data_IF_376106745907
#
_entry.id   IF_376106745907
#
_cell.length_a   1.000
_cell.length_b   1.000
_cell.length_c   1.000
_cell.angle_alpha   90.00
_cell.angle_beta   90.00
_cell.angle_gamma   90.00
#
_symmetry.space_group_name_H-M   'P 1'
#
loop_
_entity.id
_entity.type
_entity.pdbx_description
1 polymer ?
#
# COMPACT_ATOMS: atom_id res chain seq x y z
N UNK A 1 -50.21 7.71 37.62
CA UNK A 1 -51.40 8.01 36.68
C UNK A 1 -51.04 7.79 35.40
N UNK A 2 -51.47 6.53 35.00
CA UNK A 2 -51.19 6.19 33.16
C UNK A 2 -49.97 6.36 32.32
N UNK A 3 -49.33 5.50 32.26
CA UNK A 3 -49.44 4.04 31.65
C UNK A 3 -49.92 4.50 30.33
N UNK A 4 -49.24 4.02 29.09
CA UNK A 4 -49.52 3.88 27.48
C UNK A 4 -48.72 3.12 26.86
N UNK A 5 -48.16 1.84 26.74
CA UNK A 5 -47.38 1.31 26.10
C UNK A 5 -47.09 1.42 24.56
N UNK A 6 -46.14 0.78 24.28
CA UNK A 6 -45.87 1.33 22.43
C UNK A 6 -45.44 -0.18 22.28
N UNK A 7 -46.11 -0.51 20.95
CA UNK A 7 -46.28 -2.22 20.02
C UNK A 7 -44.80 -2.33 19.69
N UNK A 8 -44.84 -3.06 19.48
CA UNK A 8 -44.11 -4.21 18.43
C UNK A 8 -44.50 -4.25 16.96
N UNK A 9 -43.21 -4.22 15.88
CA UNK A 9 -43.79 -4.53 14.69
C UNK A 9 -42.42 -5.35 14.69
N UNK A 10 -42.45 -6.57 14.34
CA UNK A 10 -42.07 -7.43 13.57
C UNK A 10 -41.55 -7.71 12.08
N UNK A 11 -41.36 -7.63 11.32
CA UNK A 11 -40.98 -9.04 9.90
C UNK A 11 -40.06 -9.01 9.31
N UNK A 12 -40.36 -10.82 9.74
CA UNK A 12 -39.23 -11.64 8.95
C UNK A 12 -39.16 -12.05 7.81
N UNK A 13 -37.97 -12.60 7.58
CA UNK A 13 -37.40 -13.74 6.01
C UNK A 13 -38.67 -14.23 5.57
N UNK A 14 -38.49 -14.87 4.20
CA UNK A 14 -38.15 -15.68 3.34
C UNK A 14 -38.60 -15.89 2.03
N UNK A 15 -38.32 -16.21 1.06
CA UNK A 15 -37.97 -17.47 0.43
C UNK A 15 -38.93 -16.93 -1.04
N UNK A 16 -37.83 -17.23 -2.51
CA UNK A 16 -38.23 -18.26 -3.29
C UNK A 16 -38.49 -17.40 -5.14
N UNK A 17 -37.04 -18.72 -5.92
CA UNK A 17 -37.18 -18.52 -7.15
C UNK A 17 -38.48 -19.17 -7.87
N UNK A 18 -38.44 -18.57 -9.21
CA UNK A 18 -38.68 -19.51 -10.50
C UNK A 18 -38.94 -18.68 -11.81
N UNK A 19 -38.12 -18.74 -12.94
CA UNK A 19 -38.22 -19.60 -13.11
C UNK A 19 -38.63 -19.98 -14.93
N UNK A 20 -38.88 -19.64 -15.86
CA UNK A 20 -39.38 -19.80 -17.12
C UNK A 20 -40.28 -19.53 -17.81
N UNK A 21 -40.22 -19.38 -19.02
CA UNK A 21 -40.91 -19.57 -20.20
C UNK A 21 -42.05 -18.85 -21.28
N UNK A 22 -41.67 -18.56 -22.40
CA UNK A 22 -42.80 -18.47 -23.67
C UNK A 22 -42.35 -17.97 -24.76
N UNK A 23 -41.03 -19.10 -25.48
CA UNK A 23 -42.42 -19.22 -26.88
C UNK A 23 -42.54 -17.77 -28.39
N UNK A 24 -41.89 -17.65 -29.20
CA UNK A 24 -41.64 -18.57 -30.28
C UNK A 24 -42.90 -18.77 -31.45
N UNK A 25 -42.58 -18.07 -32.86
CA UNK A 25 -43.22 -18.52 -33.69
C UNK A 25 -43.80 -17.09 -34.48
N UNK A 26 -44.35 -16.98 -36.34
CA UNK A 26 -43.62 -16.77 -37.03
C UNK A 26 -43.46 -15.55 -37.92
N UNK A 27 -42.81 -15.71 -39.04
CA UNK A 27 -42.81 -15.16 -40.23
C UNK A 27 -43.38 -14.05 -40.68
N UNK A 28 -42.74 -12.48 -41.78
CA UNK A 28 -43.10 -11.58 -42.72
C UNK A 28 -41.97 -11.65 -43.43
N UNK A 29 -41.55 -12.16 -44.92
CA UNK A 29 -40.64 -12.48 -45.85
C UNK A 29 -40.99 -11.29 -46.46
N UNK A 30 -39.55 -10.18 -46.79
CA UNK A 30 -39.42 -9.26 -48.12
C UNK A 30 -38.97 -8.06 -47.78
N UNK A 31 -37.95 -8.30 -48.04
CA UNK A 31 -36.61 -7.29 -49.40
C UNK A 31 -36.25 -5.75 -48.73
N UNK A 32 -35.22 -5.48 -48.09
CA UNK A 32 -34.53 -4.23 -48.67
C UNK A 32 -32.99 -3.99 -48.52
N UNK A 33 -32.50 -4.05 -49.96
CA UNK A 33 -30.99 -4.15 -49.78
C UNK A 33 -30.28 -2.91 -49.53
N UNK A 34 -29.83 -2.60 -48.49
CA UNK A 34 -28.65 -2.05 -48.84
C UNK A 34 -27.80 -2.07 -47.56
N UNK A 35 -26.47 -2.21 -47.49
CA UNK A 35 -25.10 -1.95 -46.97
C UNK A 35 -24.78 -1.30 -45.79
N UNK A 36 -24.39 -2.30 -44.96
CA UNK A 36 -23.34 -1.92 -43.40
C UNK A 36 -22.75 -2.71 -43.84
N UNK A 37 -21.10 -3.41 -44.18
CA UNK A 37 -20.06 -4.09 -43.83
C UNK A 37 -19.16 -2.87 -43.53
N UNK A 38 -18.73 -2.97 -42.30
CA UNK A 38 -17.31 -2.99 -41.69
C UNK A 38 -16.74 -1.52 -40.81
N UNK A 39 -17.64 -1.52 -39.24
CA UNK A 39 -16.36 -0.41 -38.98
C UNK A 39 -15.38 -1.43 -37.63
N UNK A 40 -14.43 -1.80 -38.13
CA UNK A 40 -13.49 -2.34 -36.85
C UNK A 40 -13.27 -0.77 -36.70
N UNK A 41 -13.87 -0.95 -35.17
CA UNK A 41 -12.83 0.07 -34.64
C UNK A 41 -11.89 0.22 -33.65
N UNK A 42 -10.60 0.78 -34.84
CA UNK A 42 -9.12 0.84 -34.34
C UNK A 42 -9.46 2.39 -34.60
N UNK A 43 -9.57 2.59 -32.83
CA UNK A 43 -9.12 4.26 -31.93
C UNK A 43 -7.65 3.87 -31.93
N UNK A 44 -6.94 4.42 -32.98
CA UNK A 44 -5.89 4.98 -33.01
C UNK A 44 -5.63 6.70 -32.10
N UNK A 45 -4.71 6.56 -31.14
CA UNK A 45 -4.65 7.63 -30.09
C UNK A 45 -4.53 9.23 -30.87
N UNK A 46 -4.97 10.21 -30.70
CA UNK A 46 -4.74 11.19 -31.61
C UNK A 46 -3.25 11.89 -30.58
N UNK A 47 -3.09 12.87 -31.73
CA UNK A 47 -1.28 13.15 -31.58
C UNK A 47 -1.18 14.11 -29.98
N UNK A 48 -2.45 14.42 -29.45
CA UNK A 48 -1.79 15.05 -27.96
C UNK A 48 -1.52 13.79 -27.25
N UNK A 49 -2.76 13.23 -27.05
CA UNK A 49 -2.54 11.81 -25.94
C UNK A 49 -1.21 10.97 -26.31
N UNK A 50 -1.06 11.11 -27.75
CA UNK A 50 0.85 10.19 -27.66
C UNK A 50 1.63 11.10 -27.71
N UNK A 51 1.64 11.93 -27.41
CA UNK A 51 2.62 13.86 -26.58
C UNK A 51 2.62 13.25 -25.56
N UNK A 52 1.66 13.70 -24.89
CA UNK A 52 1.35 12.88 -23.24
C UNK A 52 2.18 11.90 -22.69
N UNK A 53 1.24 10.74 -23.50
CA UNK A 53 1.79 9.33 -22.69
C UNK A 53 3.54 8.83 -23.37
N UNK A 54 4.29 9.77 -24.23
CA UNK A 54 5.61 9.71 -24.60
C UNK A 54 6.33 11.17 -23.38
N UNK A 55 5.61 11.72 -22.59
CA UNK A 55 6.42 12.54 -21.75
C UNK A 55 5.89 11.42 -20.76
N UNK A 56 5.13 10.73 -20.53
CA UNK A 56 4.80 9.96 -18.58
C UNK A 56 6.21 9.17 -18.96
N UNK A 57 6.19 8.08 -20.27
CA UNK A 57 7.08 7.55 -20.54
C UNK A 57 8.27 7.81 -19.98
N UNK A 58 8.73 8.90 -20.39
CA UNK A 58 10.44 9.69 -19.73
C UNK A 58 10.27 10.17 -18.23
N UNK A 59 9.23 10.11 -17.87
CA UNK A 59 9.07 10.63 -16.53
C UNK A 59 9.65 9.11 -15.42
N UNK A 60 8.57 8.13 -16.08
CA UNK A 60 9.08 6.84 -15.48
C UNK A 60 10.38 6.22 -15.61
N UNK A 61 11.35 6.65 -16.67
CA UNK A 61 12.59 5.97 -16.71
C UNK A 61 13.27 7.24 -15.89
N UNK A 62 13.16 8.40 -15.55
CA UNK A 62 13.72 9.05 -14.36
C UNK A 62 13.58 8.20 -13.29
N UNK A 63 12.82 7.78 -12.68
CA UNK A 63 12.33 7.63 -11.36
C UNK A 63 12.61 5.85 -11.48
N UNK A 64 12.72 5.40 -12.49
CA UNK A 64 12.72 3.66 -12.41
C UNK A 64 14.26 3.13 -11.51
N UNK A 65 13.60 2.49 -10.27
CA UNK A 65 14.62 1.64 -9.63
C UNK A 65 15.02 2.71 -8.14
N UNK A 66 14.40 4.00 -8.26
CA UNK A 66 14.41 4.77 -6.93
C UNK A 66 13.46 4.57 -5.78
N UNK A 67 12.19 4.08 -6.17
CA UNK A 67 11.72 2.87 -4.97
C UNK A 67 11.08 1.58 -5.92
N UNK A 68 10.70 0.64 -4.93
CA UNK A 68 10.38 -0.52 -5.56
C UNK A 68 9.18 -0.88 -6.31
N UNK A 69 8.17 0.62 -6.46
CA UNK A 69 6.69 0.81 -7.18
C UNK A 69 7.23 -0.13 -8.52
N UNK A 70 6.28 -0.60 -9.21
CA UNK A 70 7.18 -1.35 -10.92
C UNK A 70 6.51 -0.03 -11.31
N UNK A 71 7.32 -0.07 -12.58
CA UNK A 71 7.40 1.26 -13.35
C UNK A 71 6.08 1.07 -14.20
N UNK A 72 5.18 0.09 -14.21
CA UNK A 72 3.93 -0.01 -15.13
C UNK A 72 2.95 0.39 -14.39
N UNK A 73 3.52 0.34 -13.00
CA UNK A 73 2.08 0.72 -12.10
C UNK A 73 2.08 2.56 -12.39
N UNK A 74 3.17 2.95 -12.42
CA UNK A 74 3.49 4.82 -11.84
C UNK A 74 2.35 5.30 -12.77
N UNK A 75 2.06 4.94 -14.47
CA UNK A 75 1.62 5.39 -15.54
C UNK A 75 -0.61 5.55 -14.87
N UNK A 76 -0.28 4.47 -14.40
CA UNK A 76 -1.92 4.18 -14.07
C UNK A 76 -2.03 5.12 -13.25
N UNK A 77 -1.28 4.65 -11.68
CA UNK A 77 -1.29 5.98 -10.80
C UNK A 77 -1.28 7.13 -10.83
N UNK A 78 -0.41 7.71 -12.07
CA UNK A 78 -0.71 9.00 -11.88
C UNK A 78 -1.96 9.24 -13.07
N UNK A 79 -2.41 8.16 -13.94
CA UNK A 79 -4.12 8.60 -14.64
C UNK A 79 -4.98 8.55 -13.67
N UNK A 80 -4.63 7.79 -12.46
CA UNK A 80 -5.78 7.91 -11.51
C UNK A 80 -5.83 9.59 -10.55
N UNK A 81 -4.56 9.33 -10.22
CA UNK A 81 -4.19 11.06 -9.50
C UNK A 81 -4.94 11.91 -10.38
N UNK A 82 -4.86 12.03 -11.96
CA UNK A 82 -5.27 12.77 -12.67
C UNK A 82 -6.73 12.72 -12.67
N UNK A 83 -7.69 11.73 -13.24
CA UNK A 83 -8.96 11.34 -13.21
C UNK A 83 -9.88 12.33 -11.64
N UNK A 84 -8.95 11.93 -10.57
CA UNK A 84 -9.65 11.88 -9.39
C UNK A 84 -9.15 13.39 -8.52
N UNK A 85 -8.55 13.97 -9.48
CA UNK A 85 -7.92 15.38 -9.20
C UNK A 85 -7.01 15.00 -7.82
N UNK A 86 -6.17 14.07 -7.83
CA UNK A 86 -5.95 14.25 -6.11
C UNK A 86 -4.27 13.59 -6.05
N UNK A 87 -3.60 14.13 -5.34
CA UNK A 87 -2.13 13.61 -4.96
C UNK A 87 -2.30 12.73 -4.22
N UNK A 88 -1.40 11.53 -4.93
CA UNK A 88 -1.54 10.23 -4.23
C UNK A 88 0.43 10.02 -4.26
N UNK A 89 0.71 9.92 -2.63
CA UNK A 89 1.60 9.47 -2.43
C UNK A 89 2.08 8.23 -1.88
N UNK A 90 2.59 6.85 -2.05
CA UNK A 90 3.37 6.07 -1.71
C UNK A 90 4.67 5.54 -1.25
N UNK A 91 4.66 5.01 0.05
CA UNK A 91 5.66 4.89 0.45
C UNK A 91 7.28 3.79 -0.01
N UNK A 92 8.19 4.41 0.87
CA UNK A 92 9.21 2.95 -0.35
C UNK A 92 8.95 1.69 -0.22
N UNK A 93 8.62 1.15 -1.32
CA UNK A 93 8.93 -0.27 -1.67
C UNK A 93 10.29 -0.78 -1.55
N UNK A 94 10.34 -1.65 -1.12
CA UNK A 94 11.44 -2.74 -1.15
C UNK A 94 12.20 -3.17 -2.52
N UNK A 95 12.63 -2.25 -3.32
CA UNK A 95 13.01 -2.81 -4.63
C UNK A 95 13.31 -4.23 -5.18
N UNK A 96 13.35 -4.96 -4.25
CA UNK A 96 14.02 -6.63 -4.72
C UNK A 96 11.97 -7.25 -4.59
N UNK A 97 11.15 -6.59 -3.88
CA UNK A 97 9.62 -6.83 -4.40
C UNK A 97 9.16 -6.36 -5.44
N UNK A 98 9.26 -5.74 -6.34
CA UNK A 98 9.36 -5.35 -8.07
C UNK A 98 8.95 -6.36 -8.83
N UNK A 99 9.75 -6.86 -8.93
CA UNK A 99 9.55 -8.56 -9.42
C UNK A 99 9.14 -9.16 -8.94
N UNK A 100 8.69 -9.68 -8.08
CA UNK A 100 7.45 -10.30 -7.18
C UNK A 100 6.74 -9.89 -7.23
N UNK A 101 6.06 -8.63 -7.42
CA UNK A 101 5.15 -8.22 -7.59
C UNK A 101 4.52 -8.53 -9.24
N UNK A 102 5.30 -7.86 -10.36
CA UNK A 102 5.34 -8.28 -11.33
C UNK A 102 5.16 -9.79 -11.67
N UNK A 103 5.86 -10.28 -11.29
CA UNK A 103 5.54 -12.00 -11.58
C UNK A 103 4.38 -12.30 -10.71
N UNK A 104 3.40 -11.41 -10.25
CA UNK A 104 2.02 -12.29 -9.38
C UNK A 104 2.30 -12.62 -8.08
N UNK A 105 3.15 -12.04 -7.04
CA UNK A 105 3.26 -12.48 -5.62
C UNK A 105 2.33 -11.53 -5.04
N UNK A 106 1.41 -12.09 -3.88
CA UNK A 106 0.77 -11.86 -3.24
C UNK A 106 1.03 -10.32 -2.37
N UNK A 107 0.79 -9.41 -2.03
CA UNK A 107 1.04 -8.93 -1.44
C UNK A 107 0.40 -8.73 -0.06
N UNK A 108 1.50 -8.28 1.18
CA UNK A 108 1.13 -8.40 2.72
C UNK A 108 -0.57 -7.63 2.78
N UNK A 109 -1.17 -7.99 3.71
CA UNK A 109 -2.51 -7.51 3.85
C UNK A 109 -2.31 -6.88 5.37
N UNK A 110 -3.41 -5.62 5.72
CA UNK A 110 -2.77 -5.14 6.85
C UNK A 110 -3.15 -5.98 7.94
N UNK A 111 -3.16 -7.46 8.40
CA UNK A 111 -3.25 -8.54 9.42
C UNK A 111 -1.69 -8.85 9.47
N UNK A 112 -0.96 -9.00 8.42
CA UNK A 112 0.09 -9.57 8.16
C UNK A 112 1.32 -8.00 8.46
N UNK A 113 1.64 -8.38 10.30
CA UNK A 113 2.94 -6.81 10.63
C UNK A 113 3.95 -7.71 10.16
N UNK A 114 4.38 -8.74 10.35
CA UNK A 114 5.80 -9.47 10.35
C UNK A 114 6.64 -8.64 8.99
N UNK A 115 7.80 -8.13 9.43
CA UNK A 115 8.30 -7.25 8.30
C UNK A 115 9.37 -8.08 7.27
N UNK A 116 9.39 -7.62 6.62
CA UNK A 116 10.49 -8.07 5.47
C UNK A 116 11.41 -8.12 5.09
N UNK A 117 12.42 -9.10 4.54
CA UNK A 117 13.41 -9.52 4.31
C UNK A 117 13.99 -8.21 3.09
N UNK A 118 15.52 -7.48 3.40
CA UNK A 118 16.29 -6.82 2.86
C UNK A 118 17.13 -7.30 2.36
N UNK A 119 17.72 -8.69 2.43
CA UNK A 119 18.78 -9.12 2.49
C UNK A 119 18.74 -10.93 2.01
N UNK A 120 19.35 -11.66 1.96
CA UNK A 120 19.99 -13.04 1.55
C UNK A 120 19.06 -13.54 0.59
N UNK A 121 18.23 -14.75 0.28
CA UNK A 121 17.67 -15.53 -0.45
C UNK A 121 16.40 -15.32 -0.32
N UNK A 122 15.71 -15.08 0.94
CA UNK A 122 14.40 -14.43 1.15
C UNK A 122 14.11 -12.67 1.19
N UNK A 123 15.15 -12.06 0.61
CA UNK A 123 14.90 -10.70 0.52
C UNK A 123 13.49 -10.40 -0.34
N UNK A 124 13.01 -9.15 0.13
CA UNK A 124 11.37 -9.06 0.12
C UNK A 124 10.36 -10.01 0.15
N UNK A 125 10.42 -11.36 0.76
CA UNK A 125 9.71 -11.69 1.26
C UNK A 125 9.23 -11.89 2.81
N UNK A 126 8.22 -12.15 3.77
CA UNK A 126 7.66 -12.16 4.87
C UNK A 126 8.06 -13.38 5.35
N UNK A 127 9.19 -13.22 5.98
CA UNK A 127 9.88 -14.91 6.72
C UNK A 127 9.28 -15.16 8.22
N UNK A 128 8.78 -16.48 8.48
CA UNK A 128 8.49 -16.75 9.74
C UNK A 128 9.49 -16.34 10.86
N UNK A 129 10.52 -16.82 10.73
CA UNK A 129 11.77 -15.98 11.84
C UNK A 129 12.43 -14.74 11.41
N UNK A 130 11.79 -13.80 12.24
CA UNK A 130 11.98 -12.41 11.85
C UNK A 130 13.91 -12.28 11.95
N UNK A 131 14.23 -12.85 12.68
CA UNK A 131 16.04 -12.81 12.26
C UNK A 131 16.39 -12.84 11.13
N UNK A 132 15.59 -13.57 10.15
CA UNK A 132 15.72 -13.58 8.53
C UNK A 132 15.42 -12.21 7.60
N UNK A 133 14.19 -11.08 8.62
CA UNK A 133 13.90 -10.18 8.10
C UNK A 133 14.92 -8.89 7.92
N UNK A 134 14.48 -7.82 8.00
CA UNK A 134 15.34 -6.39 7.86
C UNK A 134 15.72 -5.95 9.44
N UNK A 135 14.98 -7.37 10.29
CA UNK A 135 15.28 -6.85 11.91
C UNK A 135 16.16 -7.42 12.63
N UNK A 136 17.46 -7.85 11.28
CA UNK A 136 18.23 -8.70 11.82
C UNK A 136 19.56 -8.26 13.51
N UNK A 137 19.47 -6.79 12.64
CA UNK A 137 20.38 -5.53 13.56
C UNK A 137 19.71 -5.63 14.71
N UNK A 138 18.09 -5.96 14.98
CA UNK A 138 17.45 -5.41 15.90
C UNK A 138 16.73 -6.42 16.69
N UNK A 139 17.69 -6.95 17.18
CA UNK A 139 17.38 -8.20 17.98
C UNK A 139 16.15 -7.57 19.44
N UNK A 140 16.18 -6.52 19.41
CA UNK A 140 14.83 -5.97 20.60
C UNK A 140 13.71 -6.30 20.42
N UNK A 141 13.09 -6.36 19.02
CA UNK A 141 12.16 -5.88 17.86
C UNK A 141 11.88 -7.48 17.61
N UNK A 142 12.68 -8.06 17.52
CA UNK A 142 12.72 -9.59 17.10
C UNK A 142 11.48 -10.54 17.35
N UNK A 143 11.55 -10.58 18.60
CA UNK A 143 10.98 -10.77 19.47
C UNK A 143 9.14 -10.77 19.47
N UNK A 144 8.71 -9.32 19.28
CA UNK A 144 7.15 -8.59 19.40
C UNK A 144 7.34 -9.04 17.91
N UNK A 145 8.16 -9.53 16.69
CA UNK A 145 7.72 -9.22 15.06
C UNK A 145 7.42 -10.83 15.42
N UNK A 146 8.13 -11.47 15.86
CA UNK A 146 7.79 -12.96 15.49
C UNK A 146 6.72 -13.50 16.54
N UNK A 147 6.02 -13.15 17.45
CA UNK A 147 4.82 -12.82 18.17
C UNK A 147 3.76 -12.80 17.22
N UNK A 148 4.12 -11.82 16.59
CA UNK A 148 3.12 -10.55 15.75
C UNK A 148 2.82 -11.78 14.67
N UNK A 149 3.67 -12.48 13.72
CA UNK A 149 3.94 -13.53 12.69
C UNK A 149 2.73 -15.15 13.01
N UNK A 150 3.27 -15.70 14.30
CA UNK A 150 2.40 -16.35 14.98
C UNK A 150 0.81 -16.25 15.10
N UNK A 151 0.77 -14.96 15.75
CA UNK A 151 -0.70 -15.21 16.04
C UNK A 151 -1.41 -15.06 14.74
N UNK A 152 -0.95 -14.22 13.59
CA UNK A 152 -1.56 -13.90 11.97
C UNK A 152 -1.16 -15.06 11.39
N UNK A 153 -0.72 -16.49 11.56
CA UNK A 153 -0.56 -17.41 11.10
C UNK A 153 -1.85 -18.38 12.34
N UNK A 154 -1.75 -18.48 13.55
CA UNK A 154 -2.93 -18.89 14.41
C UNK A 154 -4.36 -18.34 14.23
N UNK A 155 -4.75 -16.94 13.70
CA UNK A 155 -5.42 -16.26 12.77
C UNK A 155 -6.05 -16.42 11.94
N UNK A 156 -5.43 -17.52 10.84
CA UNK A 156 -5.61 -18.00 9.60
C UNK A 156 -5.33 -17.24 8.74
N UNK A 157 -4.84 -15.37 8.99
CA UNK A 157 -4.65 -14.60 7.80
C UNK A 157 -3.41 -15.18 6.94
N UNK A 158 -2.60 -15.81 7.23
CA UNK A 158 -1.45 -16.49 6.28
C UNK A 158 -0.87 -17.86 6.78
N UNK A 159 -0.41 -18.66 6.18
CA UNK A 159 0.68 -19.76 6.42
C UNK A 159 1.74 -20.12 6.16
N UNK A 160 2.51 -20.54 6.97
CA UNK A 160 4.06 -21.02 6.68
C UNK A 160 4.42 -22.12 5.40
N UNK A 161 5.16 -21.44 4.42
CA UNK A 161 5.48 -22.80 3.43
C UNK A 161 7.23 -22.35 3.06
N UNK A 162 7.76 -23.36 2.66
CA UNK A 162 9.10 -23.01 2.64
C UNK A 162 9.65 -22.66 1.75
N UNK A 163 10.55 -21.76 1.66
CA UNK A 163 11.00 -20.73 0.36
C UNK A 163 11.86 -21.49 -0.90
N UNK A 164 11.04 -21.50 -1.46
CA UNK A 164 11.63 -21.98 -2.89
C UNK A 164 11.56 -20.42 -3.95
N UNK A 165 12.96 -20.62 -4.62
CA UNK A 165 13.19 -20.00 -5.78
C UNK A 165 13.38 -19.89 -6.84
N UNK A 166 12.99 -19.66 -7.96
CA UNK A 166 12.97 -19.41 -9.44
C UNK A 166 14.47 -19.49 -9.87
N UNK A 167 14.83 -20.19 -10.77
CA UNK A 167 16.44 -19.65 -11.16
C UNK A 167 16.49 -18.43 -11.49
N UNK A 168 15.44 -17.20 -12.27
CA UNK A 168 15.47 -16.11 -12.56
C UNK A 168 15.76 -15.64 -11.41
N UNK A 169 14.79 -15.65 -10.22
CA UNK A 169 15.11 -15.23 -9.11
C UNK A 169 16.50 -15.35 -8.05
N UNK A 170 16.85 -16.57 -8.16
CA UNK A 170 18.37 -16.80 -7.59
C UNK A 170 19.32 -16.26 -8.49
N UNK A 171 18.93 -15.67 -9.69
CA UNK A 171 20.43 -15.24 -10.65
C UNK A 171 20.09 -13.62 -10.46
N UNK A 172 19.01 -13.14 -10.44
CA UNK A 172 18.74 -11.70 -10.01
C UNK A 172 19.26 -11.39 -8.46
N UNK A 173 19.41 -12.44 -7.64
CA UNK A 173 19.89 -11.93 -6.03
C UNK A 173 21.23 -11.78 -6.45
N UNK A 174 21.86 -13.08 -6.91
CA UNK A 174 23.47 -12.83 -7.67
C UNK A 174 23.62 -11.51 -8.11
N UNK A 175 23.26 -10.84 -9.26
CA UNK A 175 24.00 -10.21 -9.85
C UNK A 175 23.43 -8.51 -8.84
N UNK A 176 22.51 -8.71 -8.13
CA UNK A 176 22.46 -7.65 -7.08
C UNK A 176 23.19 -7.67 -6.05
N UNK A 177 24.40 -8.61 -5.86
CA UNK A 177 25.29 -9.11 -4.73
C UNK A 177 24.50 -9.61 -3.36
N UNK A 178 22.81 -9.60 -3.21
CA UNK A 178 22.34 -10.38 -1.86
C UNK A 178 22.79 -11.71 -1.86
N UNK A 179 23.22 -12.55 -2.92
CA UNK A 179 23.98 -13.55 -2.13
C UNK A 179 25.08 -14.21 -2.93
N UNK A 180 26.25 -14.64 -2.90
CA UNK A 180 27.66 -14.41 -3.36
C UNK A 180 27.95 -16.11 -2.78
N UNK A 181 29.52 -16.15 -3.18
CA UNK A 181 30.20 -17.79 -2.90
C UNK A 181 29.58 -18.95 -3.07
N UNK A 182 28.72 -19.13 -4.69
CA UNK A 182 28.03 -19.98 -4.99
C UNK A 182 29.10 -21.15 -4.83
N UNK A 183 28.77 -22.41 -4.35
CA UNK A 183 29.36 -23.96 -4.53
C UNK A 183 28.49 -24.60 -5.17
N UNK A 184 28.73 -25.02 -6.50
CA UNK A 184 27.75 -26.02 -7.03
C UNK A 184 28.23 -27.64 -6.81
N UNK A 185 27.08 -28.26 -6.68
CA UNK A 185 27.31 -29.84 -6.85
C UNK A 185 28.05 -30.31 -8.18
N UNK A 186 28.17 -31.77 -7.79
CA UNK A 186 28.53 -32.84 -8.80
C UNK A 186 27.92 -32.61 -10.53
N UNK A 187 26.39 -31.63 -10.23
CA UNK A 187 25.78 -31.51 -11.64
C UNK A 187 25.90 -30.20 -11.93
N UNK A 188 26.83 -29.41 -11.38
CA UNK A 188 26.95 -27.80 -11.52
C UNK A 188 25.73 -26.80 -10.91
N UNK A 189 24.71 -27.72 -10.56
CA UNK A 189 23.54 -26.80 -9.56
C UNK A 189 24.30 -26.14 -8.36
N UNK A 190 23.80 -24.90 -7.84
CA UNK A 190 24.14 -24.11 -6.25
C UNK A 190 23.69 -24.89 -5.57
N UNK A 191 24.97 -25.57 -4.87
CA UNK A 191 24.68 -26.37 -3.43
C UNK A 191 24.66 -25.40 -1.62
N UNK A 192 25.74 -24.91 -1.77
CA UNK A 192 25.61 -23.83 -1.01
C UNK A 192 26.50 -22.60 -1.13
N UNK A 193 25.61 -20.77 -0.74
CA UNK A 193 26.10 -19.87 -0.86
C UNK A 193 25.92 -18.96 0.41
N UNK A 194 26.56 -17.75 0.24
CA UNK A 194 26.66 -16.87 1.49
C UNK A 194 25.82 -15.97 1.53
N UNK A 195 25.61 -14.92 2.24
CA UNK A 195 24.88 -14.01 2.03
C UNK A 195 25.35 -12.92 3.45
N UNK A 196 25.55 -11.60 3.25
CA UNK A 196 25.92 -10.91 3.88
C UNK A 196 24.23 -10.17 4.70
N UNK A 197 24.19 -10.27 6.17
CA UNK A 197 23.22 -9.71 6.78
C UNK A 197 23.12 -8.17 7.26
N UNK A 198 22.06 -7.29 7.47
CA UNK A 198 22.44 -5.94 8.01
C UNK A 198 23.45 -5.82 9.14
N UNK A 199 23.29 -6.73 9.79
CA UNK A 199 24.52 -6.74 11.21
C UNK A 199 26.16 -6.80 10.53
N UNK A 200 26.39 -7.24 9.10
CA UNK A 200 26.98 -7.18 8.57
C UNK A 200 27.86 -8.65 8.97
N UNK A 201 27.15 -9.71 9.70
CA UNK A 201 27.45 -11.03 9.68
C UNK A 201 27.11 -11.68 8.44
N UNK A 202 28.06 -13.01 7.98
CA UNK A 202 27.90 -13.75 6.85
C UNK A 202 27.09 -15.12 7.13
N UNK A 203 26.10 -15.10 6.58
CA UNK A 203 25.04 -16.20 7.01
C UNK A 203 25.19 -17.50 5.64
N UNK A 204 25.78 -18.74 5.67
CA UNK A 204 25.90 -20.17 4.86
C UNK A 204 24.67 -20.51 4.63
N UNK A 205 24.16 -20.56 3.36
CA UNK A 205 22.76 -21.28 3.01
C UNK A 205 22.91 -22.58 2.15
N UNK A 206 21.80 -23.21 1.99
CA UNK A 206 21.76 -24.63 1.36
C UNK A 206 20.71 -24.35 0.31
N UNK A 207 20.69 -24.84 -0.94
CA UNK A 207 20.12 -24.77 -1.99
C UNK A 207 19.74 -26.24 -2.58
N UNK A 208 18.97 -27.03 -2.88
CA UNK A 208 18.52 -28.27 -3.30
C UNK A 208 17.75 -27.38 -4.46
N UNK A 209 18.16 -28.65 -5.78
CA UNK A 209 17.47 -28.16 -6.97
C UNK A 209 15.97 -28.86 -6.75
N UNK A 210 14.96 -28.58 -6.91
CA UNK A 210 13.61 -29.36 -7.01
C UNK A 210 13.07 -28.51 -8.75
N UNK A 211 12.32 -29.62 -9.26
CA UNK A 211 11.76 -29.73 -10.58
C UNK A 211 10.50 -29.47 -10.29
N UNK A 212 9.45 -28.66 -10.62
CA UNK A 212 8.45 -28.35 -9.90
C UNK A 212 7.83 -27.08 -10.59
N UNK A 213 5.96 -27.92 -11.04
CA UNK A 213 5.63 -26.91 -12.35
C UNK A 213 6.42 -26.90 -13.80
N UNK A 214 7.29 -27.27 -13.71
CA UNK A 214 7.84 -27.65 -15.35
C UNK A 214 8.85 -26.79 -15.51
N UNK A 215 9.70 -26.25 -14.35
CA UNK A 215 10.32 -25.48 -13.96
C UNK A 215 11.52 -25.62 -13.20
N UNK A 216 12.83 -25.27 -12.77
CA UNK A 216 13.43 -25.17 -11.88
C UNK A 216 13.74 -24.44 -10.99
N UNK A 217 13.41 -24.57 -9.97
CA UNK A 217 13.81 -24.24 -8.54
C UNK A 217 14.72 -24.80 -7.78
N UNK A 218 14.98 -23.90 -6.36
CA UNK A 218 16.01 -24.26 -5.13
C UNK A 218 15.18 -24.01 -4.13
N UNK A 219 14.72 -24.92 -3.47
CA UNK A 219 14.83 -24.98 -1.52
C UNK A 219 15.64 -24.41 -1.37
N UNK A 220 15.21 -23.22 -0.33
CA UNK A 220 16.13 -22.98 0.45
C UNK A 220 16.36 -23.05 1.35
N UNK A 221 17.43 -23.96 2.23
CA UNK A 221 17.54 -23.81 3.86
C UNK A 221 18.99 -23.38 4.56
N UNK A 222 19.06 -22.97 5.99
CA UNK A 222 19.89 -22.62 6.70
C UNK A 222 20.17 -23.37 8.02
N UNK A 223 21.40 -24.28 8.12
CA UNK A 223 22.20 -25.04 8.87
C UNK A 223 21.09 -26.35 8.77
N UNK A 224 20.60 -26.58 7.31
CA UNK A 224 20.05 -27.96 7.59
C UNK A 224 17.82 -27.65 7.90
N UNK A 225 17.76 -26.11 8.53
CA UNK A 225 16.13 -26.21 8.55
C UNK A 225 15.72 -25.30 7.34
N UNK A 226 14.72 -25.74 6.26
CA UNK A 226 14.20 -24.51 5.48
C UNK A 226 13.90 -23.11 6.23
N UNK A 227 14.38 -22.35 5.39
CA UNK A 227 13.80 -20.77 5.20
C UNK A 227 12.46 -20.75 5.23
N UNK A 228 11.38 -20.41 6.24
CA UNK A 228 9.92 -20.85 6.17
C UNK A 228 9.84 -19.10 5.59
N UNK A 229 8.58 -18.82 4.54
CA UNK A 229 7.85 -17.41 4.33
C UNK A 229 6.07 -17.99 4.94
N UNK A 230 5.72 -16.38 4.87
CA UNK A 230 4.61 -16.74 4.81
C UNK A 230 3.75 -16.51 3.38
N UNK A 231 2.93 -17.39 3.22
CA UNK A 231 1.49 -17.23 2.09
C UNK A 231 0.22 -17.00 2.03
N UNK A 232 -0.50 -16.35 1.32
CA UNK A 232 -1.92 -16.40 1.68
C UNK A 232 -2.64 -17.77 2.38
N UNK A 233 -3.53 -18.08 3.00
CA UNK A 233 -3.73 -19.60 3.29
C UNK A 233 -4.53 -19.75 2.41
N UNK A 234 -4.33 -20.14 1.26
CA UNK A 234 -4.60 -20.74 -0.05
C UNK A 234 -3.97 -21.64 -0.84
N UNK A 235 -4.46 -22.52 -1.21
CA UNK A 235 -3.24 -23.61 -1.87
C UNK A 235 -3.15 -23.14 -3.15
N UNK A 236 -1.38 -23.71 -3.65
CA UNK A 236 -0.83 -23.37 -3.96
C UNK A 236 -0.40 -21.92 -4.36
N UNK A 237 -0.82 -21.33 -3.19
CA UNK A 237 -0.24 -19.57 -3.08
C UNK A 237 0.92 -19.50 -3.00
N UNK A 238 1.24 -18.43 -3.88
CA UNK A 238 3.02 -17.86 -3.95
C UNK A 238 3.03 -16.98 -2.55
N UNK A 239 4.10 -17.39 -2.46
CA UNK A 239 4.96 -16.43 -0.77
C UNK A 239 4.66 -14.84 -0.90
N UNK A 240 3.90 -14.22 0.06
CA UNK A 240 4.02 -12.92 0.06
C UNK A 240 4.82 -12.34 0.34
N UNK A 241 4.81 -11.07 -0.53
CA UNK A 241 6.24 -10.20 -0.65
C UNK A 241 5.51 -8.44 0.38
N UNK A 242 6.26 -7.17 0.31
CA UNK A 242 5.62 -5.97 0.67
C UNK A 242 4.57 -5.40 -0.45
N UNK A 243 3.42 -5.12 0.46
CA UNK A 243 2.57 -3.90 -0.30
C UNK A 243 3.15 -2.77 -0.76
N UNK A 244 2.31 -1.94 -1.01
CA UNK A 244 1.99 -0.75 -1.69
C UNK A 244 1.50 0.69 -0.20
N UNK A 245 2.51 0.57 0.48
CA UNK A 245 1.88 1.79 1.70
C UNK A 245 1.77 3.05 1.34
N UNK A 246 0.48 3.23 1.45
CA UNK A 246 -0.10 4.81 1.12
C UNK A 246 0.64 6.17 2.03
N UNK A 247 1.04 7.02 1.63
CA UNK A 247 1.50 7.70 1.99
C UNK A 247 0.61 8.38 2.30
N UNK A 248 -0.29 9.08 1.33
CA UNK A 248 -1.34 10.33 1.65
C UNK A 248 -2.41 10.07 0.07
N UNK A 249 -3.44 10.37 0.42
CA UNK A 249 -4.25 10.86 -0.66
C UNK A 249 -4.79 12.28 -0.37
N UNK A 250 -4.46 13.14 -1.27
CA UNK A 250 -4.30 14.49 -1.09
C UNK A 250 -5.21 15.34 -2.20
N UNK A 251 -7.01 15.43 -1.96
CA UNK A 251 -7.70 15.75 -2.56
C UNK A 251 -7.50 17.26 -3.24
N UNK A 252 -8.38 17.45 -4.04
CA UNK A 252 -8.88 19.03 -4.60
C UNK A 252 -9.68 19.61 -3.26
N UNK A 253 -8.85 20.78 -2.79
CA UNK A 253 -9.71 21.79 -1.68
C UNK A 253 -11.13 21.90 -1.61
N UNK A 254 -11.70 21.72 -2.91
CA UNK A 254 -13.17 22.30 -3.16
C UNK A 254 -14.06 20.72 -3.08
N UNK A 255 -13.53 19.69 -3.21
CA UNK A 255 -13.85 18.28 -3.25
C UNK A 255 -13.65 18.14 -1.51
N UNK A 256 -13.23 18.54 -0.66
CA UNK A 256 -12.96 18.48 0.67
C UNK A 256 -14.30 18.20 1.28
N UNK A 257 -14.94 17.16 1.89
CA UNK A 257 -15.99 16.69 2.64
C UNK A 257 -15.84 15.85 3.96
N UNK A 258 -17.40 15.53 4.39
CA UNK A 258 -17.09 14.28 5.43
C UNK A 258 -16.44 12.40 5.02
N UNK A 259 -16.14 12.84 3.50
CA UNK A 259 -15.53 11.71 3.27
C UNK A 259 -14.05 11.68 3.71
N UNK A 260 -13.61 12.93 3.89
CA UNK A 260 -12.25 12.98 4.22
C UNK A 260 -11.80 12.95 5.86
N UNK A 261 -12.95 13.21 6.53
CA UNK A 261 -12.82 13.18 8.02
C UNK A 261 -12.49 11.42 8.55
N UNK A 262 -11.47 11.74 8.94
CA UNK A 262 -10.76 10.00 9.79
C UNK A 262 -11.62 9.89 10.88
N UNK A 263 -12.43 8.39 11.08
CA UNK A 263 -12.85 7.82 12.34
C UNK A 263 -11.98 8.15 13.44
N UNK A 264 -10.62 7.95 13.51
CA UNK A 264 -9.84 8.61 14.86
C UNK A 264 -9.13 10.21 14.24
N UNK A 265 -9.98 11.59 14.59
CA UNK A 265 -9.28 12.62 14.08
C UNK A 265 -7.68 12.79 14.49
N UNK A 266 -7.36 12.51 16.07
CA UNK A 266 -6.41 12.79 16.66
C UNK A 266 -5.18 11.55 16.26
N UNK A 267 -5.19 10.63 15.16
CA UNK A 267 -4.28 9.88 14.79
C UNK A 267 -4.26 8.66 15.78
N UNK A 268 -3.34 9.62 16.70
CA UNK A 268 -2.77 8.42 17.92
C UNK A 268 -3.42 8.79 19.56
N UNK A 269 -3.26 8.14 20.57
CA UNK A 269 -4.03 8.25 21.04
C UNK A 269 -2.97 9.33 22.50
N UNK A 270 -1.49 9.36 22.22
CA UNK A 270 -0.70 10.00 22.80
C UNK A 270 -0.97 11.80 22.51
N UNK A 271 -1.33 12.15 20.74
CA UNK A 271 -1.53 13.18 20.36
C UNK A 271 -3.23 13.95 21.47
N UNK A 272 -4.05 12.56 21.43
CA UNK A 272 -5.61 12.64 21.70
C UNK A 272 -5.38 13.18 23.34
N UNK A 273 -4.48 12.49 24.04
CA UNK A 273 -4.42 12.93 25.38
C UNK A 273 -3.18 14.65 25.12
N UNK A 274 -2.40 14.28 24.80
CA UNK A 274 -1.92 15.89 24.54
C UNK A 274 -2.60 17.23 24.76
N UNK A 275 -3.91 16.75 23.90
CA UNK A 275 -4.59 18.08 23.83
C UNK A 275 -5.51 17.83 24.49
N UNK A 276 -5.96 17.18 25.14
CA UNK A 276 -6.69 17.10 26.36
C UNK A 276 -6.20 17.56 27.57
N UNK A 277 -4.89 17.68 27.75
CA UNK A 277 -4.16 18.35 28.85
C UNK A 277 -4.06 19.55 28.83
N UNK A 278 -3.96 20.42 27.66
CA UNK A 278 -4.61 21.60 27.51
C UNK A 278 -5.77 22.09 28.03
N UNK A 279 -6.92 21.25 28.43
CA UNK A 279 -7.82 21.88 28.57
C UNK A 279 -7.49 22.71 30.30
N UNK A 280 -8.62 24.16 30.19
CA UNK A 280 -8.33 24.70 31.30
C UNK A 280 -9.91 23.99 32.34
N UNK A 281 -10.53 23.81 32.01
CA UNK A 281 -11.71 23.13 32.71
C UNK A 281 -11.54 21.63 33.26
N UNK A 282 -10.08 21.09 32.40
CA UNK A 282 -10.35 19.18 32.97
C UNK A 282 -11.19 18.53 31.15
N UNK A 283 -10.87 17.23 31.93
CA UNK A 283 -11.15 16.14 30.76
C UNK A 283 -12.45 16.40 30.82
N UNK A 284 -13.50 16.48 29.64
CA UNK A 284 -14.98 16.25 29.50
C UNK A 284 -15.06 14.55 29.83
N UNK A 285 -16.43 14.66 30.69
CA UNK A 285 -16.55 13.23 31.10
C UNK A 285 -17.02 12.31 29.93
N UNK A 286 -17.18 12.70 28.89
CA UNK A 286 -17.27 12.01 27.61
C UNK A 286 -16.29 11.60 26.78
N UNK A 287 -14.84 12.11 27.00
CA UNK A 287 -13.95 11.75 26.66
C UNK A 287 -12.88 11.15 27.59
N UNK A 288 -13.05 10.70 29.01
CA UNK A 288 -13.05 10.15 30.27
C UNK A 288 -11.99 8.92 29.29
N UNK A 289 -12.98 8.13 29.09
CA UNK A 289 -12.99 6.63 28.43
C UNK A 289 -11.94 6.72 27.81
N UNK A 290 -12.12 7.40 26.75
CA UNK A 290 -10.95 7.05 25.26
C UNK A 290 -9.36 7.95 26.08
N UNK A 291 -9.47 8.69 26.91
CA UNK A 291 -8.17 9.10 27.31
C UNK A 291 -7.65 8.21 28.49
N UNK A 292 -8.07 7.27 29.14
CA UNK A 292 -7.61 6.25 29.85
C UNK A 292 -7.26 4.64 29.61
N UNK A 293 -7.60 4.82 28.57
CA UNK A 293 -8.11 3.18 27.63
C UNK A 293 -7.65 3.72 25.90
N UNK A 294 -6.69 3.18 25.18
CA UNK A 294 -6.35 3.12 24.17
C UNK A 294 -7.46 2.18 23.10
N UNK A 295 -7.86 1.20 23.76
CA UNK A 295 -8.73 0.34 22.87
C UNK A 295 -10.06 1.49 22.99
N UNK A 296 -10.52 1.98 23.64
CA UNK A 296 -12.19 2.75 23.43
C UNK A 296 -11.13 4.13 23.05
N UNK A 297 -10.40 4.90 22.69
CA UNK A 297 -10.17 5.52 21.54
C UNK A 297 -9.61 5.02 20.06
N UNK A 298 -9.31 3.66 19.65
CA UNK A 298 -8.98 3.27 18.72
C UNK A 298 -9.91 2.47 18.35
N UNK A 299 -11.32 2.31 18.98
CA UNK A 299 -13.03 1.46 18.33
C UNK A 299 -13.31 1.78 17.76
N UNK A 300 -12.82 2.85 16.95
CA UNK A 300 -13.33 3.44 15.68
C UNK A 300 -12.75 3.20 14.31
N UNK A 301 -11.38 2.57 14.54
CA UNK A 301 -10.71 2.34 13.67
C UNK A 301 -11.49 1.17 12.36
N UNK A 302 -10.86 0.73 11.52
CA UNK A 302 -11.80 -0.37 10.51
C UNK A 302 -10.67 -1.23 10.76
N UNK A 303 -10.90 -2.80 11.08
CA UNK A 303 -10.55 -3.56 11.47
C UNK A 303 -9.65 -4.55 10.49
N UNK A 304 -10.09 -4.19 9.44
CA UNK A 304 -9.09 -4.62 8.05
C UNK A 304 -8.42 -3.31 7.39
N UNK A 305 -8.20 -1.95 7.51
CA UNK A 305 -7.95 -1.45 7.01
C UNK A 305 -7.48 0.12 7.98
N UNK A 306 -7.34 -0.34 8.93
CA UNK A 306 -7.21 0.74 10.27
C UNK A 306 -7.97 1.58 10.11
N UNK A 307 -7.56 3.75 10.51
CA UNK A 307 -7.68 4.43 10.76
C UNK A 307 -8.16 4.97 9.00
N UNK A 308 -8.86 4.51 8.12
CA UNK A 308 -9.29 5.02 6.89
C UNK A 308 -10.28 6.29 6.59
N UNK A 309 -10.32 7.48 6.31
CA UNK A 309 -11.17 7.78 5.64
C UNK A 309 -12.33 7.60 4.68
N UNK A 310 -13.70 7.84 4.62
CA UNK A 310 -14.54 7.21 3.80
C UNK A 310 -13.71 7.33 2.16
N UNK A 311 -13.35 8.54 1.84
CA UNK A 311 -12.70 8.65 0.70
C UNK A 311 -11.12 7.49 0.78
N UNK A 312 -10.26 7.44 1.65
CA UNK A 312 -9.41 6.58 1.38
C UNK A 312 -10.15 4.87 0.96
N UNK A 313 -10.56 4.53 1.80
CA UNK A 313 -11.71 3.41 1.49
C UNK A 313 -11.81 2.76 0.45
N UNK A 314 -12.61 3.95 -0.57
CA UNK A 314 -12.92 4.28 -1.65
C UNK A 314 -11.72 4.28 -2.66
N UNK A 315 -10.88 4.95 -2.44
CA UNK A 315 -10.04 4.62 -3.30
C UNK A 315 -8.84 3.72 -3.48
N UNK A 316 -8.87 2.94 -2.53
CA UNK A 316 -8.30 1.64 -2.49
C UNK A 316 -8.84 0.50 -3.82
N UNK A 317 -9.81 0.37 -3.79
CA UNK A 317 -10.40 -0.70 -4.99
C UNK A 317 -9.85 0.15 -6.27
N UNK A 318 -10.29 1.16 -6.40
CA UNK A 318 -10.03 2.23 -7.44
C UNK A 318 -8.74 2.00 -7.83
N UNK A 319 -7.33 2.23 -7.16
CA UNK A 319 -5.97 1.91 -7.26
C UNK A 319 -5.67 0.59 -7.52
N UNK A 320 -6.16 -0.16 -6.66
CA UNK A 320 -5.90 -1.86 -7.09
C UNK A 320 -6.48 -2.27 -8.47
N UNK A 321 -7.52 -1.60 -9.03
CA UNK A 321 -8.58 -1.98 -10.45
C UNK A 321 -6.93 -1.19 -11.64
N UNK A 322 -6.77 -0.30 -11.02
CA UNK A 322 -6.23 0.58 -12.21
C UNK A 322 -4.48 -0.16 -12.44
N UNK A 323 -4.04 -0.74 -11.18
CA UNK A 323 -2.96 -0.85 -11.18
C UNK A 323 -2.30 -2.58 -11.69
N UNK A 324 -3.21 -3.32 -11.44
CA UNK A 324 -3.60 -4.52 -11.43
C UNK A 324 -4.38 -5.47 -11.53
N UNK A 325 -5.21 -4.79 -11.97
CA UNK A 325 -6.74 -5.67 -12.74
C UNK A 325 -7.06 -6.53 -11.89
N UNK A 326 -7.43 -7.60 -12.41
CA UNK A 326 -7.74 -8.73 -11.95
C UNK A 326 -6.47 -9.57 -11.08
N UNK A 327 -5.46 -9.29 -10.95
CA UNK A 327 -4.08 -9.43 -10.48
C UNK A 327 -4.02 -9.60 -9.00
N UNK A 328 -2.72 -9.89 -8.28
CA UNK A 328 -2.48 -9.63 -6.60
C UNK A 328 -2.93 -8.29 -6.60
N UNK A 329 -3.55 -7.44 -5.50
CA UNK A 329 -3.67 -6.32 -4.58
C UNK A 329 -3.24 -5.96 -4.24
N UNK A 330 -2.26 -4.73 -4.50
CA UNK A 330 -1.18 -4.21 -3.89
C UNK A 330 -0.90 -3.01 -2.60
N UNK A 331 -2.32 -2.35 -2.57
CA UNK A 331 -2.43 -1.77 -1.91
C UNK A 331 -3.74 -1.98 -0.92
N UNK A 332 -3.85 -2.50 0.65
CA UNK A 332 -4.56 -2.94 1.38
C UNK A 332 -5.05 -2.28 2.39
N UNK A 333 -4.37 -0.94 2.70
CA UNK A 333 -4.92 -0.01 4.32
C UNK A 333 -4.77 0.84 3.94
N UNK A 334 -5.39 1.84 5.05
CA UNK A 334 -5.22 3.52 5.54
C UNK A 334 -3.86 3.49 4.97
N UNK A 335 -3.58 5.53 4.77
CA UNK A 335 -2.68 6.15 4.23
C UNK A 335 -1.49 6.27 5.58
N UNK A 336 -0.66 6.26 5.58
CA UNK A 336 0.10 6.73 6.53
C UNK A 336 0.07 8.09 7.26
N UNK A 337 -0.33 9.12 6.39
CA UNK A 337 -1.30 10.02 6.51
C UNK A 337 -2.31 10.12 8.29
N UNK A 338 -2.82 9.09 8.52
CA UNK A 338 -3.91 8.24 9.28
C UNK A 338 -3.55 7.44 10.34
N UNK A 339 -2.29 6.93 10.01
CA UNK A 339 -1.67 5.92 10.88
C UNK A 339 -1.14 6.37 12.37
N UNK A 340 -1.87 5.74 13.16
CA UNK A 340 -1.26 5.91 14.86
C UNK A 340 0.73 5.29 14.62
N UNK A 341 0.60 4.31 13.76
CA UNK A 341 1.88 3.86 13.96
C UNK A 341 2.81 4.43 12.67
N UNK A 342 2.69 5.45 12.56
CA UNK A 342 3.53 6.63 11.55
C UNK A 342 5.30 6.60 12.18
N UNK A 343 5.83 5.87 11.32
CA UNK A 343 7.70 5.95 11.52
C UNK A 343 7.86 7.22 10.01
N UNK A 344 8.58 8.66 10.63
CA UNK A 344 8.87 9.23 9.48
C UNK A 344 9.77 8.58 8.68
N UNK A 345 10.84 8.35 9.61
CA UNK A 345 11.95 7.76 9.02
C UNK A 345 12.17 6.73 7.64
N UNK A 346 10.94 5.96 7.80
CA UNK A 346 10.07 4.86 6.73
C UNK A 346 9.63 5.62 5.78
N UNK A 347 9.22 6.98 5.68
CA UNK A 347 8.25 7.65 4.81
C UNK A 347 9.07 8.07 3.51
N UNK A 348 10.67 7.71 3.77
CA UNK A 348 11.40 8.01 1.95
C UNK A 348 12.78 6.98 1.94
N UNK A 349 12.64 7.39 0.28
CA UNK A 349 11.88 8.54 -0.66
C UNK A 349 10.56 7.27 -1.16
N UNK A 350 9.48 8.63 -0.82
CA UNK A 350 8.30 8.49 -0.95
C UNK A 350 8.13 8.66 -3.25
N UNK A 351 7.24 8.01 -3.52
CA UNK A 351 6.79 8.13 -4.89
C UNK A 351 5.46 8.77 -4.77
N UNK A 352 4.97 10.14 -5.99
CA UNK A 352 4.59 10.77 -5.92
C UNK A 352 3.71 10.88 -7.23
N UNK A 353 2.34 10.26 -7.43
CA UNK A 353 1.53 10.67 -8.93
C UNK A 353 0.50 11.83 -8.21
N UNK A 354 1.19 12.63 -9.35
CA UNK A 354 0.34 14.35 -9.15
C UNK A 354 -0.75 14.51 -10.07
N UNK A 355 -1.88 14.92 -9.98
CA UNK A 355 -3.05 15.54 -11.41
C UNK A 355 -2.27 16.07 -12.51
N UNK A 356 -1.49 16.79 -11.98
CA UNK A 356 -0.79 17.97 -12.47
C UNK A 356 0.36 18.18 -11.98
N UNK A 357 1.55 18.93 -13.10
CA UNK A 357 2.66 19.39 -12.29
C UNK A 357 3.13 20.50 -11.16
N UNK A 358 3.54 20.14 -9.98
CA UNK A 358 3.16 20.96 -8.81
C UNK A 358 4.46 21.52 -8.31
N UNK A 359 4.82 23.22 -8.82
CA UNK A 359 6.42 23.62 -8.89
C UNK A 359 7.02 22.98 -9.24
N UNK A 360 8.32 22.41 -8.72
CA UNK A 360 9.38 21.84 -9.20
C UNK A 360 9.33 20.20 -9.66
N UNK A 361 7.90 19.67 -8.87
CA UNK A 361 7.41 18.24 -9.04
C UNK A 361 6.79 17.87 -10.44
N UNK A 362 7.29 16.99 -10.88
CA UNK A 362 6.66 16.30 -12.30
C UNK A 362 5.40 15.95 -11.80
N UNK A 363 4.47 15.41 -12.85
CA UNK A 363 3.21 14.35 -12.76
C UNK A 363 3.68 12.83 -12.16
N UNK A 364 5.28 12.36 -11.91
CA UNK A 364 5.22 11.29 -11.41
C UNK A 364 6.92 11.75 -11.13
N UNK A 365 6.70 11.92 -9.68
CA UNK A 365 8.37 11.98 -8.77
C UNK A 365 8.81 11.58 -7.53
N UNK A 366 10.07 11.47 -7.10
CA UNK A 366 10.41 11.19 -5.95
C UNK A 366 10.18 12.58 -5.29
N UNK A 367 9.76 11.67 -3.97
CA UNK A 367 10.24 13.17 -3.11
C UNK A 367 11.25 12.13 -1.74
N UNK A 368 12.57 12.83 -1.62
CA UNK A 368 13.82 11.88 -1.09
C UNK A 368 13.70 12.54 -0.10
N UNK A 369 13.42 13.23 0.86
CA UNK A 369 13.13 13.46 2.60
C UNK A 369 12.01 14.56 2.90
N UNK A 370 12.28 15.52 3.56
CA UNK A 370 11.42 15.76 4.44
C UNK A 370 11.20 17.14 3.97
N UNK A 371 12.35 17.41 3.66
CA UNK A 371 12.42 18.92 2.94
C UNK A 371 11.48 19.05 1.84
N UNK A 372 11.75 17.75 1.04
CA UNK A 372 10.75 17.66 -0.40
C UNK A 372 9.55 17.87 -0.16
N UNK A 373 9.39 17.00 0.55
CA UNK A 373 7.75 16.66 1.29
C UNK A 373 7.51 17.81 1.72
N UNK A 374 7.97 18.74 2.53
CA UNK A 374 7.74 20.05 3.10
C UNK A 374 7.12 20.75 1.75
N UNK A 375 8.20 21.12 0.71
CA UNK A 375 8.29 21.68 -0.50
C UNK A 375 6.74 21.26 -1.37
N UNK A 376 6.73 20.10 -1.34
CA UNK A 376 5.47 19.39 -2.26
C UNK A 376 4.29 19.94 -1.60
N UNK A 377 4.49 19.78 -0.58
CA UNK A 377 3.24 20.07 0.02
C UNK A 377 2.88 21.65 0.68
N UNK A 378 3.55 22.30 0.07
CA UNK A 378 3.54 23.93 0.07
C UNK A 378 2.87 23.98 -1.32
N UNK A 379 3.44 23.83 -2.42
CA UNK A 379 3.19 23.90 -3.38
C UNK A 379 1.81 23.44 -4.06
N UNK A 380 1.58 22.08 -2.99
CA UNK A 380 0.05 21.53 -3.48
C UNK A 380 -0.28 21.99 -2.67
N UNK A 381 -0.90 22.92 -1.53
CA UNK A 381 -1.24 24.04 -0.61
C UNK A 381 -1.72 25.01 -1.41
N UNK A 382 -0.82 25.43 -2.79
CA UNK A 382 -1.10 26.90 -3.74
C UNK A 382 -1.71 26.23 -4.44
N UNK A 383 -1.01 25.36 -4.94
CA UNK A 383 -2.34 24.74 -6.26
C UNK A 383 -4.00 24.33 -6.02
N UNK A 384 -4.06 24.58 -5.04
CA UNK A 384 -5.61 24.33 -4.21
C UNK A 384 -6.33 23.03 -4.39
N UNK A 385 -4.58 22.30 -3.42
CA UNK A 385 -5.08 20.77 -2.76
C UNK A 385 -4.68 20.69 -1.30
N UNK A 386 -5.62 19.99 -1.09
CA UNK A 386 -5.67 19.55 0.77
C UNK A 386 -4.64 18.78 1.27
N UNK A 387 -3.94 18.52 2.18
CA UNK A 387 -2.80 17.29 1.94
C UNK A 387 -2.80 17.23 3.53
N UNK A 388 -3.53 16.08 3.69
CA UNK A 388 -3.52 15.58 4.98
C UNK A 388 -1.88 15.20 5.76
N UNK A 389 -2.31 15.49 6.45
CA UNK A 389 -0.87 15.73 7.59
C UNK A 389 -0.61 14.81 8.93
N UNK A 390 0.25 13.92 9.13
CA UNK A 390 0.28 13.47 10.47
C UNK A 390 0.68 13.76 11.51
N UNK A 391 0.15 14.10 12.82
CA UNK A 391 0.47 14.97 13.56
C UNK A 391 1.98 13.99 14.20
N UNK A 392 2.37 12.91 13.76
CA UNK A 392 3.76 12.25 14.04
C UNK A 392 4.54 12.64 13.29
N UNK A 393 4.44 13.11 11.89
CA UNK A 393 5.34 13.26 11.31
C UNK A 393 6.10 14.43 11.54
N UNK A 394 7.48 14.62 11.06
CA UNK A 394 7.98 15.88 10.93
C UNK A 394 7.71 17.30 11.32
N UNK A 395 8.09 18.27 12.10
CA UNK A 395 7.68 19.24 12.33
C UNK A 395 7.78 20.36 10.87
N UNK A 396 8.87 19.57 9.87
CA UNK A 396 9.21 20.66 9.00
C UNK A 396 7.70 20.21 7.99
N UNK A 397 7.36 19.03 8.04
CA UNK A 397 6.29 18.76 6.84
C UNK A 397 4.88 19.28 7.84
N UNK A 398 4.37 19.11 9.10
CA UNK A 398 3.35 19.63 9.60
C UNK A 398 3.20 21.15 9.88
N UNK A 399 4.67 21.77 10.10
CA UNK A 399 4.35 23.00 10.43
C UNK A 399 3.96 23.65 8.61
N UNK A 400 4.00 23.08 7.43
CA UNK A 400 3.90 23.95 6.73
C UNK A 400 1.76 24.63 6.12
N UNK A 401 2.48 25.98 5.69
CA UNK A 401 0.94 26.79 5.82
C UNK A 401 0.73 27.05 4.52
N UNK A 402 -0.20 27.54 4.13
CA UNK A 402 -0.72 28.18 3.05
C UNK A 402 -0.13 29.55 3.04
N UNK A 403 0.18 30.08 1.82
CA UNK A 403 1.21 31.24 2.48
C UNK A 403 -0.18 33.13 1.93
N UNK A 404 -1.55 32.59 1.88
CA UNK A 404 -2.52 33.40 1.91
C UNK A 404 -2.73 33.50 3.13
N UNK A 405 -2.86 31.94 4.26
CA UNK A 405 -3.28 31.82 5.51
C UNK A 405 -2.05 32.83 6.39
N UNK A 406 -0.43 32.67 5.88
CA UNK A 406 0.49 33.51 6.40
C UNK A 406 0.79 35.15 6.08
N UNK A 407 0.04 35.57 4.93
CA UNK A 407 -0.22 36.90 4.62
C UNK A 407 -1.47 37.18 5.59
N UNK A 408 -3.35 36.79 5.57
CA UNK A 408 -3.68 37.23 6.27
C UNK A 408 -3.44 36.54 8.09
N UNK A 409 -2.95 36.36 8.35
CA UNK A 409 -2.38 36.44 9.89
C UNK A 409 -1.33 37.40 10.26
N UNK A 410 -0.61 37.72 8.94
CA UNK A 410 0.24 39.01 9.79
C UNK A 410 -0.74 40.41 9.71
N UNK A 411 -1.07 40.23 8.57
CA UNK A 411 -2.13 41.33 8.68
C UNK A 411 -3.10 41.32 10.24
N UNK A 412 -3.84 40.39 10.25
CA UNK A 412 -4.58 40.58 11.61
C UNK A 412 -3.68 40.60 12.83
N UNK A 413 -2.79 40.29 13.01
CA UNK A 413 -1.62 40.53 14.03
C UNK A 413 -0.88 41.79 14.22
N UNK A 414 -0.85 42.85 12.63
CA UNK A 414 -0.59 43.97 12.29
C UNK A 414 -1.78 44.94 12.88
N UNK A 415 -3.66 44.60 12.76
CA UNK A 415 -4.16 45.26 13.11
C UNK A 415 -4.72 44.94 14.60
N UNK A 416 -4.07 44.46 15.09
CA UNK A 416 -4.17 44.01 16.56
C UNK A 416 -3.08 44.67 17.69
N UNK A 417 -2.04 45.13 17.25
CA UNK A 417 -0.99 46.32 17.01
C UNK A 417 -1.60 47.56 17.74
#
# INVERSE_FOLDING_TARGET
MADRGNRFVTFDRRSSAMIDKLSMHPGVTGTMHQELHGAMDSTQPSATGRAAESTLAALVERVRGETGVVPAHLIELQRVAREHDCLIGIRPVDRFATDLIESGHPTKGFHIKGKSANWGPQAAFICVDQRFSKLEDKPDRIEKFDRQVQSCIAEGYAKRVPLTLSKARFDKLLDEGLIDRIKRDGNGMPATFEAKAPSGAIYSFEATHVHSAGEDRYAIAHRGEPIEVLAPPKDGAKPLTADYDLLLIGPRFDDLGPQDNLPVPDVSHEVFKARLEGYKNGIPDALRSPYQQPSEFYRKEDTEIGNASSRVREMIPIINAALVGDGEAVVHHSTDSGSPAADPDANYPATFALPQKIGCFDEICIVHDKHELAELIGGAKQAGYHVPLNPLWEKEVTSVRRESFRVAREQLSANLR
#
